data_IF_045240715582
#
_entry.id   IF_045240715582
#
_cell.length_a   1.000
_cell.length_b   1.000
_cell.length_c   1.000
_cell.angle_alpha   90.00
_cell.angle_beta   90.00
_cell.angle_gamma   90.00
#
_symmetry.space_group_name_H-M   'P 1'
#
loop_
_entity.id
_entity.type
_entity.pdbx_description
1 polymer ?
#
# COMPACT_ATOMS: atom_id res chain seq x y z
N UNK A 1 2.89 -11.45 3.65
CA UNK A 1 3.51 -11.69 2.53
C UNK A 1 3.03 -10.71 1.59
N UNK A 2 3.71 -10.26 0.32
CA UNK A 2 3.25 -9.52 -0.84
C UNK A 2 3.14 -10.30 -1.56
N UNK A 3 2.03 -10.29 -2.97
CA UNK A 3 2.09 -10.55 -4.13
C UNK A 3 2.43 -10.21 -5.13
N UNK A 4 3.87 -9.84 -6.20
CA UNK A 4 4.39 -9.31 -7.23
C UNK A 4 3.96 -9.87 -8.02
N UNK A 5 2.63 -9.25 -8.84
CA UNK A 5 2.31 -9.36 -9.67
C UNK A 5 3.11 -9.00 -11.26
N UNK A 6 3.50 -10.16 -12.14
CA UNK A 6 4.23 -9.77 -13.51
C UNK A 6 3.99 -8.77 -14.01
N UNK A 7 4.79 -7.62 -14.46
CA UNK A 7 4.20 -6.91 -15.69
C UNK A 7 5.67 -7.03 -16.41
N UNK A 8 5.56 -6.65 -18.06
CA UNK A 8 6.51 -6.67 -18.91
C UNK A 8 6.62 -5.98 -19.89
N UNK A 9 7.14 -4.87 -19.93
CA UNK A 9 7.34 -3.85 -21.04
C UNK A 9 7.80 -4.79 -22.06
N UNK A 10 7.03 -4.23 -23.59
CA UNK A 10 7.15 -4.52 -24.69
C UNK A 10 7.89 -3.97 -25.42
N UNK A 11 7.22 -2.48 -25.12
CA UNK A 11 8.27 -0.96 -26.12
C UNK A 11 7.26 -0.30 -25.03
N UNK A 12 8.09 0.90 -25.47
CA UNK A 12 7.95 2.80 -24.65
C UNK A 12 6.18 2.77 -24.16
N UNK A 13 5.35 2.54 -24.99
CA UNK A 13 4.16 2.35 -25.09
C UNK A 13 3.26 1.40 -24.93
N UNK A 14 4.13 0.27 -24.92
CA UNK A 14 2.98 -1.35 -24.46
C UNK A 14 3.65 -2.13 -23.70
N UNK A 15 2.83 -3.05 -22.47
CA UNK A 15 3.24 -4.06 -21.69
C UNK A 15 2.09 -4.99 -21.69
N UNK A 16 2.79 -5.97 -21.14
CA UNK A 16 1.17 -6.79 -20.35
C UNK A 16 1.96 -7.08 -19.01
N UNK A 17 0.67 -7.06 -18.46
CA UNK A 17 0.25 -7.05 -16.93
C UNK A 17 -0.48 -8.35 -16.63
N UNK A 18 0.46 -9.37 -15.96
CA UNK A 18 -0.05 -10.80 -15.52
C UNK A 18 -1.98 -10.27 -14.47
N UNK A 19 -2.47 -11.14 -15.40
CA UNK A 19 -3.99 -11.16 -14.90
C UNK A 19 -4.29 -11.76 -13.24
N UNK A 20 -4.55 -11.49 -12.14
CA UNK A 20 -4.72 -11.47 -11.28
C UNK A 20 -6.06 -12.45 -10.87
N UNK A 21 -6.06 -13.68 -11.46
CA UNK A 21 -7.07 -14.68 -11.32
C UNK A 21 -7.55 -14.46 -9.71
N UNK A 22 -9.12 -14.59 -9.27
CA UNK A 22 -9.66 -14.50 -7.97
C UNK A 22 -9.54 -13.44 -7.33
N UNK A 23 -9.48 -12.49 -7.73
CA UNK A 23 -8.65 -10.89 -7.01
C UNK A 23 -9.90 -9.71 -7.43
N UNK A 24 -10.46 -9.03 -6.93
CA UNK A 24 -12.17 -7.74 -7.39
C UNK A 24 -11.29 -6.66 -6.50
N UNK A 25 -11.38 -5.31 -6.79
CA UNK A 25 -10.87 -3.85 -6.54
C UNK A 25 -11.74 -3.91 -5.84
N UNK A 26 -11.64 -3.24 -3.89
CA UNK A 26 -12.65 -2.51 -3.35
C UNK A 26 -14.14 -1.81 -4.37
N UNK A 27 -13.61 -0.97 -4.90
CA UNK A 27 -14.48 -0.70 -5.82
C UNK A 27 -15.36 -1.67 -6.70
N UNK A 28 -15.35 -2.42 -7.12
CA UNK A 28 -15.79 -3.26 -8.05
C UNK A 28 -16.56 -4.36 -7.05
N UNK A 29 -15.97 -4.71 -6.44
CA UNK A 29 -16.66 -5.53 -4.65
C UNK A 29 -17.82 -4.58 -4.01
N UNK A 30 -18.25 -3.29 -3.92
CA UNK A 30 -18.98 -2.51 -3.54
C UNK A 30 -20.33 -2.84 -4.42
N UNK A 31 -19.52 -2.59 -5.47
CA UNK A 31 -20.37 -2.53 -6.87
C UNK A 31 -21.22 -3.73 -6.77
N UNK A 32 -20.58 -4.94 -7.12
CA UNK A 32 -20.89 -5.67 -7.34
C UNK A 32 -22.08 -6.50 -6.12
N UNK A 33 -21.35 -6.76 -4.70
CA UNK A 33 -21.67 -7.49 -3.95
C UNK A 33 -23.05 -6.16 -3.23
N UNK A 34 -23.11 -5.40 -3.58
CA UNK A 34 -23.98 -4.46 -3.38
C UNK A 34 -23.90 -3.94 -1.76
N UNK A 35 -22.67 -3.94 -0.81
CA UNK A 35 -22.00 -4.05 0.20
C UNK A 35 -21.85 -2.63 0.65
N UNK A 36 -22.00 -2.34 1.84
CA UNK A 36 -21.46 -1.06 2.19
C UNK A 36 -20.19 -0.91 2.92
N UNK A 37 -19.56 -1.85 3.38
CA UNK A 37 -17.90 -1.75 3.42
C UNK A 37 -17.29 -2.92 3.36
N UNK A 38 -16.34 -2.85 3.12
CA UNK A 38 -15.12 -4.02 3.10
C UNK A 38 -15.25 -5.31 4.21
N UNK A 39 -15.80 -4.75 5.36
CA UNK A 39 -15.30 -5.54 6.67
C UNK A 39 -17.35 -6.58 6.51
N UNK A 40 -17.91 -5.61 5.61
CA UNK A 40 -19.65 -6.49 5.70
C UNK A 40 -19.24 -7.64 4.25
N UNK A 41 -18.63 -7.11 3.62
CA UNK A 41 -17.97 -8.11 2.64
C UNK A 41 -16.86 -9.43 3.41
N UNK A 42 -16.35 -9.03 4.13
CA UNK A 42 -15.27 -10.07 4.59
C UNK A 42 -16.60 -10.86 5.50
N UNK A 43 -17.05 -10.58 6.37
CA UNK A 43 -18.25 -11.07 7.03
C UNK A 43 -19.24 -12.35 6.22
N UNK A 44 -19.79 -11.62 4.99
CA UNK A 44 -20.39 -12.74 3.77
C UNK A 44 -19.81 -13.20 3.30
N UNK A 45 -18.19 -13.36 2.84
CA UNK A 45 -17.94 -14.31 1.47
C UNK A 45 -16.55 -15.25 2.68
N UNK A 46 -16.29 -14.63 3.71
CA UNK A 46 -15.46 -15.64 4.75
C UNK A 46 -16.25 -16.03 6.35
N UNK A 47 -17.75 -15.77 6.23
CA UNK A 47 -17.92 -15.81 7.30
C UNK A 47 -18.03 -15.32 8.80
N UNK A 48 -19.05 -15.49 9.83
CA UNK A 48 -18.62 -14.61 11.00
C UNK A 48 -17.24 -14.48 11.56
N UNK A 49 -17.28 -13.01 12.13
CA UNK A 49 -16.28 -12.74 12.81
C UNK A 49 -15.81 -13.65 13.83
N UNK A 50 -14.97 -14.09 13.85
CA UNK A 50 -14.02 -15.50 14.90
C UNK A 50 -13.97 -17.08 14.29
N UNK A 51 -14.88 -17.16 13.15
CA UNK A 51 -15.09 -18.37 12.26
C UNK A 51 -13.45 -18.86 11.56
N UNK A 52 -13.05 -19.77 11.68
CA UNK A 52 -12.00 -20.15 11.15
C UNK A 52 -11.35 -19.80 9.61
N UNK A 53 -12.75 -19.52 8.45
CA UNK A 53 -12.37 -18.59 7.29
C UNK A 53 -11.99 -17.54 7.27
N UNK A 54 -12.89 -16.62 8.75
CA UNK A 54 -12.71 -15.06 8.59
C UNK A 54 -11.76 -15.07 9.37
N UNK A 55 -11.06 -15.57 10.51
CA UNK A 55 -9.46 -15.05 10.93
C UNK A 55 -8.46 -16.08 10.09
N UNK A 56 -8.48 -16.59 9.17
CA UNK A 56 -7.32 -17.32 8.61
C UNK A 56 -7.67 -15.43 6.62
N UNK A 57 -8.72 -15.30 6.49
CA UNK A 57 -9.34 -13.91 5.74
C UNK A 57 -8.62 -12.82 6.53
N UNK A 58 -8.49 -12.67 7.63
CA UNK A 58 -8.11 -11.42 8.23
C UNK A 58 -6.99 -11.39 8.28
N UNK A 59 -6.03 -12.78 8.53
CA UNK A 59 -4.35 -12.64 9.04
C UNK A 59 -3.91 -12.32 7.36
N UNK A 60 -4.31 -13.03 6.93
CA UNK A 60 -3.68 -12.45 5.46
C UNK A 60 -3.73 -11.27 4.62
N UNK A 61 -5.30 -10.61 5.08
CA UNK A 61 -5.30 -8.95 4.76
C UNK A 61 -4.36 -8.10 5.54
N UNK A 62 -4.08 -8.66 6.96
CA UNK A 62 -3.18 -7.82 7.77
C UNK A 62 -1.91 -7.79 6.93
N UNK A 63 -1.57 -9.34 7.39
CA UNK A 63 -0.12 -9.69 6.52
C UNK A 63 0.47 -9.24 5.41
N UNK A 64 -0.62 -8.81 4.18
CA UNK A 64 -0.26 -8.57 3.21
C UNK A 64 -0.57 -6.71 3.43
N UNK A 65 -1.31 -6.23 4.15
CA UNK A 65 -2.06 -4.51 3.99
C UNK A 65 -0.20 -4.31 4.75
N UNK A 66 0.06 -4.95 5.90
CA UNK A 66 1.90 -4.36 6.23
C UNK A 66 2.40 -4.60 5.14
N UNK A 67 2.81 -5.72 4.24
CA UNK A 67 3.69 -5.79 3.49
C UNK A 67 3.52 -4.26 2.42
N UNK A 68 2.52 -4.11 2.09
CA UNK A 68 1.66 -2.84 0.78
C UNK A 68 2.48 -1.70 1.89
N UNK A 69 2.01 -1.69 2.97
CA UNK A 69 2.66 -0.41 3.39
C UNK A 69 3.52 0.10 3.51
N UNK A 70 4.34 -0.71 3.69
CA UNK A 70 5.95 -0.51 3.88
C UNK A 70 6.81 -0.69 2.46
N UNK A 71 5.98 -0.95 1.22
CA UNK A 71 6.26 -0.98 -0.44
C UNK A 71 5.52 0.41 -0.92
N UNK A 72 4.58 1.03 -0.26
CA UNK A 72 3.83 2.39 -0.24
C UNK A 72 4.69 3.46 -0.02
N UNK A 73 5.01 3.23 1.88
CA UNK A 73 6.35 4.32 1.98
C UNK A 73 7.17 4.61 1.51
N UNK A 74 8.23 3.14 1.28
CA UNK A 74 9.56 3.18 0.73
C UNK A 74 9.56 3.97 -0.95
N UNK A 75 8.51 3.24 -1.65
CA UNK A 75 8.65 3.77 -3.05
C UNK A 75 8.01 5.31 -3.23
N UNK A 76 7.13 5.59 -2.39
CA UNK A 76 6.50 6.77 -2.18
C UNK A 76 5.09 6.74 -3.50
N UNK A 77 4.37 5.04 -3.26
CA UNK A 77 3.61 4.83 -4.52
C UNK A 77 2.31 5.44 -3.76
N UNK A 78 1.54 6.60 -5.08
CA UNK A 78 0.67 7.41 -4.78
C UNK A 78 -0.69 6.98 -5.33
N UNK A 79 -1.85 7.42 -5.42
CA UNK A 79 -3.16 7.28 -5.92
C UNK A 79 -3.38 6.29 -6.19
N UNK A 80 -3.67 5.70 -4.14
CA UNK A 80 -4.27 4.22 -3.80
C UNK A 80 -5.58 4.27 -3.11
N UNK A 81 -6.23 4.34 -4.30
CA UNK A 81 -8.28 4.27 -4.16
C UNK A 81 -8.36 2.78 -4.38
N UNK A 82 -9.84 2.85 -4.14
CA UNK A 82 -10.43 1.51 -4.00
C UNK A 82 -10.38 1.05 -5.34
N UNK A 83 -10.56 1.48 -6.45
CA UNK A 83 -10.15 1.18 -8.05
C UNK A 83 -9.00 0.31 -7.98
N UNK A 84 -7.95 0.87 -7.46
CA UNK A 84 -5.99 0.13 -7.15
C UNK A 84 -5.79 -0.83 -5.98
N UNK A 85 -6.57 -1.22 -5.42
CA UNK A 85 -6.90 -1.97 -4.03
C UNK A 85 -7.70 -3.08 -4.28
N UNK A 86 -7.35 -4.44 -4.55
CA UNK A 86 -8.00 -5.69 -4.72
C UNK A 86 -7.94 -6.31 -3.54
N UNK A 87 -9.15 -7.36 -3.30
CA UNK A 87 -9.12 -8.60 -2.80
C UNK A 87 -9.04 -10.01 -3.18
N UNK A 88 -7.97 -10.68 -3.05
CA UNK A 88 -8.08 -12.19 -3.39
C UNK A 88 -9.18 -12.58 -2.78
N UNK A 89 -9.65 -13.90 -2.98
CA UNK A 89 -10.29 -15.20 -3.07
C UNK A 89 -9.77 -15.89 -1.54
N UNK A 90 -8.39 -15.62 -0.85
CA UNK A 90 -8.18 -15.75 0.31
C UNK A 90 -8.06 -14.81 1.32
N UNK A 91 -8.03 -13.51 1.18
CA UNK A 91 -8.72 -12.30 1.30
C UNK A 91 -6.95 -11.43 1.64
N UNK A 92 -6.65 -11.39 0.63
CA UNK A 92 -5.52 -10.62 0.86
C UNK A 92 -5.22 -10.07 0.34
N UNK A 93 -5.28 -8.79 0.56
CA UNK A 93 -4.98 -7.11 -0.20
C UNK A 93 -4.27 -7.12 -1.38
N UNK A 94 -4.37 -6.49 -2.16
CA UNK A 94 -3.14 -6.40 -3.49
C UNK A 94 -3.72 -4.99 -4.06
N UNK A 95 -2.36 -4.63 -4.28
CA UNK A 95 -2.02 -3.13 -4.75
C UNK A 95 -1.76 -3.78 -6.19
N UNK A 96 -3.06 -2.49 -7.20
CA UNK A 96 -2.59 -2.65 -8.36
C UNK A 96 -2.00 -1.43 -8.82
N UNK A 97 -1.76 -0.92 -10.18
CA UNK A 97 -1.28 0.01 -10.79
C UNK A 97 -0.54 0.85 -9.90
N UNK A 98 1.24 0.85 -10.89
CA UNK A 98 2.09 1.36 -10.01
C UNK A 98 2.33 2.62 -10.79
N UNK A 99 1.58 3.50 -11.24
CA UNK A 99 2.08 4.43 -12.53
C UNK A 99 2.83 5.83 -11.74
N UNK A 100 2.46 5.96 -10.39
CA UNK A 100 2.61 6.70 -9.25
C UNK A 100 3.27 6.75 -8.78
N UNK A 101 4.72 7.00 -8.68
CA UNK A 101 5.65 6.32 -7.47
C UNK A 101 7.06 7.83 -7.60
N UNK A 102 7.78 7.21 -6.48
CA UNK A 102 8.64 8.14 -6.01
C UNK A 102 8.17 9.90 -6.81
N UNK A 103 9.20 10.55 -7.58
CA UNK A 103 8.83 12.09 -8.17
C UNK A 103 7.27 12.29 -8.69
N UNK A 104 7.04 11.49 -9.08
CA UNK A 104 5.18 11.17 -10.15
C UNK A 104 3.96 11.36 -9.19
N UNK A 105 2.85 12.22 -9.60
CA UNK A 105 1.77 12.45 -8.85
C UNK A 105 0.62 12.50 -9.43
N UNK A 106 -0.69 12.11 -9.28
CA UNK A 106 -1.68 11.90 -10.15
C UNK A 106 -1.76 13.95 -10.58
N UNK A 107 -2.05 13.93 -11.35
CA UNK A 107 -2.41 15.50 -11.88
C UNK A 107 -1.18 16.43 -11.71
N UNK A 108 -0.11 16.04 -11.30
CA UNK A 108 1.22 17.09 -10.67
C UNK A 108 1.18 17.71 -9.43
N UNK A 109 -0.18 17.20 -8.57
CA UNK A 109 -0.54 17.84 -7.65
C UNK A 109 -0.20 16.72 -6.48
N UNK A 110 0.72 17.12 -5.27
CA UNK A 110 1.06 16.41 -4.54
C UNK A 110 -0.15 15.66 -3.15
N UNK A 111 -1.14 15.12 -3.69
CA UNK A 111 -2.31 15.15 -2.62
C UNK A 111 -1.85 14.50 -1.47
N UNK A 112 -1.15 13.05 -1.55
CA UNK A 112 -1.05 12.19 -0.89
C UNK A 112 0.43 12.30 -0.04
N UNK A 113 -0.09 12.74 1.22
CA UNK A 113 1.20 12.90 2.15
C UNK A 113 1.27 12.13 3.29
N UNK A 114 0.08 11.36 3.13
CA UNK A 114 -0.03 9.97 4.17
C UNK A 114 1.35 9.22 3.62
N UNK A 115 2.14 8.65 4.93
CA UNK A 115 2.88 7.18 4.76
C UNK A 115 2.76 6.15 3.70
N UNK A 116 1.34 5.97 4.18
CA UNK A 116 0.79 5.14 3.10
C UNK A 116 -1.16 5.11 3.71
N UNK A 117 -2.03 4.18 2.71
CA UNK A 117 -3.39 4.56 3.01
C UNK A 117 -3.91 3.34 3.91
N UNK A 118 -4.19 4.04 4.91
CA UNK A 118 -4.63 3.07 5.92
C UNK A 118 -6.20 3.52 6.32
N UNK A 119 -6.91 3.66 5.56
CA UNK A 119 -8.58 4.21 5.58
C UNK A 119 -9.10 3.32 6.82
N UNK A 120 -10.05 4.19 7.18
CA UNK A 120 -11.36 3.09 8.02
C UNK A 120 -11.96 1.80 7.80
N UNK A 121 -12.22 2.03 6.10
CA UNK A 121 -12.65 0.58 6.03
C UNK A 121 -11.68 -0.42 5.77
N UNK A 122 -10.38 -0.20 5.81
CA UNK A 122 -9.31 -1.02 5.59
C UNK A 122 -8.93 -1.08 7.60
N UNK A 123 -9.21 -0.39 8.34
CA UNK A 123 -9.38 -0.93 9.73
C UNK A 123 -10.19 -1.38 10.47
N UNK A 124 -11.24 -1.75 9.68
CA UNK A 124 -12.67 -2.40 10.21
C UNK A 124 -12.44 -4.00 9.60
N UNK A 125 -11.55 -3.87 8.57
CA UNK A 125 -11.20 -5.43 8.28
C UNK A 125 -11.26 -6.50 9.49
N UNK A 126 -9.49 -5.34 10.00
CA UNK A 126 -9.04 -5.79 11.07
C UNK A 126 -9.62 -5.69 12.77
N UNK A 127 -10.84 -5.49 12.39
CA UNK A 127 -11.65 -5.13 13.93
C UNK A 127 -11.37 -3.74 14.97
N UNK A 128 -10.72 -3.26 13.84
CA UNK A 128 -10.27 -1.43 14.39
C UNK A 128 -8.90 -1.82 15.60
N UNK A 129 -8.89 -0.53 15.31
CA UNK A 129 -7.48 0.48 16.30
C UNK A 129 -7.06 -0.34 17.48
N UNK A 130 -7.78 -1.24 18.42
CA UNK A 130 -7.40 -1.37 19.51
C UNK A 130 -7.69 -3.24 19.10
N UNK A 131 -7.91 -3.72 18.13
CA UNK A 131 -7.95 -4.91 17.91
C UNK A 131 -6.59 -6.14 17.73
N UNK A 132 -6.66 -6.99 18.37
CA UNK A 132 -5.66 -7.90 17.95
C UNK A 132 -5.07 -7.76 16.54
N UNK A 133 -5.70 -7.93 16.06
CA UNK A 133 -5.31 -8.12 14.57
C UNK A 133 -4.50 -6.66 13.94
N UNK A 134 -5.05 -5.66 14.34
CA UNK A 134 -4.62 -4.32 14.27
C UNK A 134 -3.48 -4.15 15.16
N UNK A 135 -3.30 -4.90 16.38
CA UNK A 135 -1.86 -4.86 17.12
C UNK A 135 -0.72 -5.87 15.94
N UNK A 136 -1.22 -6.75 15.67
CA UNK A 136 -0.35 -7.54 14.76
C UNK A 136 0.13 -7.03 13.26
N UNK A 137 -0.43 -6.19 13.04
CA UNK A 137 -0.46 -5.34 11.81
C UNK A 137 0.94 -4.16 12.35
N UNK A 138 0.65 -3.46 13.65
CA UNK A 138 1.71 -2.67 13.61
C UNK A 138 3.18 -3.86 13.95
N UNK A 139 2.93 -5.17 14.52
CA UNK A 139 3.81 -5.36 14.85
C UNK A 139 4.61 -6.03 13.35
N UNK A 140 3.67 -6.35 12.71
CA UNK A 140 4.45 -6.96 11.36
C UNK A 140 5.28 -5.71 10.57
N UNK A 141 4.37 -4.86 10.82
CA UNK A 141 5.12 -3.09 10.18
C UNK A 141 6.15 -2.73 10.56
N UNK A 142 6.77 -2.79 12.15
CA UNK A 142 8.30 -2.56 12.79
C UNK A 142 8.69 -3.55 11.81
N UNK A 143 8.77 -4.76 12.19
CA UNK A 143 9.45 -5.51 12.06
C UNK A 143 9.78 -6.02 10.36
N UNK A 144 8.56 -5.65 9.26
CA UNK A 144 9.06 -5.54 7.98
C UNK A 144 10.10 -4.04 7.31
N UNK A 145 9.93 -2.97 8.32
CA UNK A 145 10.34 -1.65 8.03
C UNK A 145 12.07 -1.84 8.56
N UNK A 146 12.56 -2.70 10.06
CA UNK A 146 13.67 -3.21 10.03
C UNK A 146 14.32 -4.37 9.18
N UNK A 147 13.64 -5.48 8.92
CA UNK A 147 14.44 -6.24 7.68
C UNK A 147 14.39 -5.10 6.26
N UNK A 148 13.76 -4.18 5.92
CA UNK A 148 13.90 -3.46 5.01
C UNK A 148 15.02 -2.54 5.06
N UNK A 149 15.21 -2.21 6.45
CA UNK A 149 17.00 -1.19 6.30
C UNK A 149 17.71 -2.37 6.67
N UNK A 150 17.69 -3.49 6.51
CA UNK A 150 18.89 -4.40 6.37
C UNK A 150 19.34 -5.02 5.25
N UNK A 151 18.09 -4.35 4.24
CA UNK A 151 18.92 -4.99 3.27
C UNK A 151 18.73 -3.39 2.31
N UNK A 152 18.58 -2.65 2.81
CA UNK A 152 18.35 -0.85 1.70
C UNK A 152 19.63 -0.54 0.87
N UNK A 153 21.05 -1.36 1.33
CA UNK A 153 21.60 -1.26 0.19
C UNK A 153 21.27 -2.04 -1.07
N UNK A 154 20.79 -3.06 -1.06
CA UNK A 154 20.73 -3.71 -2.46
C UNK A 154 19.28 -3.15 -3.03
N UNK A 155 18.41 -2.58 -2.47
CA UNK A 155 17.52 -1.87 -2.97
C UNK A 155 17.50 -0.41 -3.62
N UNK A 156 18.61 0.43 -2.97
CA UNK A 156 19.02 1.51 -3.52
C UNK A 156 20.48 1.30 -4.61
N UNK A 157 20.55 -0.20 -4.69
CA UNK A 157 21.69 -0.33 -6.18
C UNK A 157 20.54 -0.01 -7.00
N UNK A 158 19.80 -1.52 -6.60
CA UNK A 158 18.95 -1.56 -7.55
C UNK A 158 17.96 -0.15 -8.36
N UNK A 159 17.34 0.51 -7.39
CA UNK A 159 16.95 1.64 -7.66
C UNK A 159 17.78 3.05 -8.68
N UNK A 160 19.30 2.55 -8.32
CA UNK A 160 20.24 3.92 -8.67
C UNK A 160 20.94 3.10 -10.45
N UNK A 161 20.80 1.97 -10.36
CA UNK A 161 21.43 1.46 -12.08
C UNK A 161 19.72 2.10 -12.75
N UNK A 162 18.43 2.51 -12.47
CA UNK A 162 17.93 2.45 -13.35
C UNK A 162 17.75 4.02 -13.44
N UNK A 163 18.56 4.91 -12.85
CA UNK A 163 18.92 6.07 -13.11
C UNK A 163 19.54 6.76 -14.23
N UNK A 164 20.50 6.14 -14.74
CA UNK A 164 21.46 7.01 -15.92
C UNK A 164 20.41 7.02 -17.51
N UNK A 165 19.92 5.39 -17.26
CA UNK A 165 19.06 5.67 -18.83
C UNK A 165 17.83 5.52 -19.30
N UNK A 166 16.93 6.34 -18.56
CA UNK A 166 15.64 6.16 -17.93
C UNK A 166 14.85 7.47 -18.34
N UNK A 167 13.88 7.10 -18.81
CA UNK A 167 13.21 8.30 -19.63
C UNK A 167 11.82 8.05 -19.06
N UNK A 168 11.66 7.46 -17.72
CA UNK A 168 10.24 7.04 -16.72
C UNK A 168 10.39 8.31 -16.00
N UNK A 169 9.34 9.18 -16.05
CA UNK A 169 8.83 10.31 -15.74
C UNK A 169 8.86 10.38 -14.11
N UNK A 170 8.68 8.83 -13.32
CA UNK A 170 8.73 8.85 -11.92
C UNK A 170 10.11 9.49 -10.98
N UNK A 171 10.96 9.58 -11.79
CA UNK A 171 12.57 10.06 -11.02
C UNK A 171 12.78 11.73 -11.16
N UNK A 172 11.37 11.77 -11.78
CA UNK A 172 11.28 13.23 -11.81
C UNK A 172 12.87 14.10 -12.84
N UNK A 173 12.99 15.70 -12.50
CA UNK A 173 13.98 16.04 -13.04
C UNK A 173 15.10 15.73 -12.69
N UNK A 174 15.49 15.37 -11.19
CA UNK A 174 16.56 15.30 -10.41
C UNK A 174 16.33 13.53 -10.15
N UNK A 175 16.80 12.67 -10.86
CA UNK A 175 16.73 10.75 -10.33
C UNK A 175 18.18 10.73 -9.13
N UNK A 176 18.95 11.79 -9.18
CA UNK A 176 19.64 11.33 -7.91
C UNK A 176 18.99 12.04 -6.53
N UNK A 177 18.21 13.25 -6.25
CA UNK A 177 17.27 13.27 -5.61
C UNK A 177 16.83 12.70 -5.12
N UNK A 178 15.97 12.04 -5.96
CA UNK A 178 15.13 10.71 -5.96
C UNK A 178 15.29 9.43 -5.10
N UNK A 179 16.92 9.42 -5.45
CA UNK A 179 17.44 8.17 -5.00
C UNK A 179 17.94 8.48 -3.26
N UNK A 180 18.28 9.74 -3.24
CA UNK A 180 18.37 10.45 -2.31
C UNK A 180 17.26 10.58 -1.11
N UNK A 181 16.01 10.94 -1.47
CA UNK A 181 14.45 10.97 -0.97
C UNK A 181 14.37 9.03 -0.21
N UNK A 182 14.48 8.33 -1.12
CA UNK A 182 14.31 6.77 -1.37
C UNK A 182 15.33 6.83 0.26
N UNK A 183 16.80 6.98 0.11
CA UNK A 183 17.67 6.77 1.27
C UNK A 183 17.21 7.46 2.38
N UNK A 184 16.86 8.61 2.43
CA UNK A 184 16.11 8.86 3.76
C UNK A 184 14.67 8.39 4.34
N UNK A 185 14.43 7.65 3.61
CA UNK A 185 13.28 6.78 4.08
C UNK A 185 13.49 5.75 4.36
N UNK A 186 14.67 5.29 4.70
CA UNK A 186 14.88 4.12 5.75
C UNK A 186 15.73 4.59 6.79
N UNK A 187 15.67 5.70 7.14
CA UNK A 187 15.77 6.68 8.55
C UNK A 187 16.96 5.98 9.12
N UNK A 188 18.15 5.83 8.30
CA UNK A 188 19.96 5.49 9.23
C UNK A 188 20.36 6.64 9.97
N UNK A 189 19.24 7.91 10.24
CA UNK A 189 19.70 8.75 11.96
C UNK A 189 19.34 8.03 12.39
N UNK A 190 18.34 7.13 12.80
CA UNK A 190 17.59 6.42 13.89
C UNK A 190 18.06 5.56 14.61
N UNK A 191 19.53 5.66 15.78
CA UNK A 191 21.04 4.58 15.49
C UNK A 191 20.29 3.46 16.77
N UNK A 192 18.87 3.91 17.28
CA UNK A 192 18.41 2.97 18.39
C UNK A 192 17.18 2.30 18.15
N UNK A 193 17.20 1.21 18.42
CA UNK A 193 15.62 0.42 18.03
C UNK A 193 14.75 1.13 18.61
N UNK A 194 14.69 1.55 20.00
CA UNK A 194 13.34 2.43 20.64
C UNK A 194 12.92 3.70 19.46
N UNK A 195 14.06 4.43 19.03
CA UNK A 195 13.77 5.85 18.14
C UNK A 195 12.92 5.45 17.10
N UNK A 196 13.96 4.14 16.35
CA UNK A 196 12.76 3.85 14.83
C UNK A 196 11.45 3.24 15.16
N UNK A 197 11.64 2.13 16.50
CA UNK A 197 10.47 1.78 16.60
C UNK A 197 9.54 3.43 17.09
N UNK A 198 9.25 4.02 17.77
CA UNK A 198 8.67 5.46 17.91
C UNK A 198 8.45 5.77 16.51
N UNK A 199 9.62 6.28 15.58
CA UNK A 199 9.41 6.43 13.92
C UNK A 199 8.62 5.65 13.19
N UNK A 200 8.31 4.51 13.07
CA UNK A 200 7.65 3.17 12.57
C UNK A 200 5.94 3.55 13.54
N UNK A 201 5.67 3.94 14.49
CA UNK A 201 4.56 4.14 15.55
C UNK A 201 4.10 5.51 14.79
N UNK A 202 5.08 6.50 14.45
CA UNK A 202 4.58 7.57 14.12
C UNK A 202 3.79 7.92 11.96
N UNK A 203 4.46 6.89 11.65
CA UNK A 203 3.80 6.55 10.24
C UNK A 203 2.74 5.85 10.59
N UNK A 204 2.54 5.17 11.38
CA UNK A 204 1.31 4.46 11.86
C UNK A 204 -0.17 5.40 12.07
N UNK A 205 0.39 5.94 13.11
CA UNK A 205 -0.90 7.04 13.65
C UNK A 205 -0.57 8.63 12.62
N UNK A 206 0.28 8.55 12.01
CA UNK A 206 -0.14 9.93 10.22
C UNK A 206 -0.70 9.46 9.13
N UNK A 207 -0.86 7.46 9.01
CA UNK A 207 -1.63 7.05 8.21
C UNK A 207 -3.26 7.04 8.48
N UNK A 208 -3.27 6.27 9.64
CA UNK A 208 -4.71 6.12 10.31
C UNK A 208 -5.89 7.36 10.36
N UNK A 209 -6.72 7.20 9.21
CA UNK A 209 -8.04 7.62 8.58
C UNK A 209 -7.45 9.21 8.38
N UNK A 210 -6.41 9.13 7.62
CA UNK A 210 -5.68 10.49 7.40
C UNK A 210 -6.37 11.67 6.18
N UNK A 211 -6.78 12.70 6.51
CA UNK A 211 -7.83 13.93 6.06
C UNK A 211 -7.32 13.96 4.72
N UNK A 212 -5.99 13.73 4.71
CA UNK A 212 -6.15 14.12 2.96
C UNK A 212 -6.26 12.64 1.94
N UNK A 213 -6.03 11.85 2.43
CA UNK A 213 -6.47 10.19 1.93
C UNK A 213 -7.80 10.21 1.72
N UNK A 214 -8.33 10.77 2.84
CA UNK A 214 -10.16 10.74 2.82
C UNK A 214 -10.50 11.85 1.59
N UNK A 215 -10.20 12.74 1.55
CA UNK A 215 -10.70 13.91 0.31
C UNK A 215 -9.83 13.73 -0.80
N UNK A 216 -8.70 12.50 -1.14
CA UNK A 216 -8.33 11.83 -2.18
C UNK A 216 -9.17 10.90 -2.79
N UNK A 217 -9.85 10.21 -1.83
CA UNK A 217 -11.01 9.11 -2.40
C UNK A 217 -12.41 9.66 -2.50
N UNK A 218 -12.70 10.89 -2.21
CA UNK A 218 -13.81 11.71 -2.35
C UNK A 218 -13.39 12.21 -4.09
N UNK A 219 -12.55 12.71 -4.28
CA UNK A 219 -12.21 13.32 -5.77
C UNK A 219 -12.03 12.25 -6.32
N UNK A 220 -12.04 10.87 -6.46
CA UNK A 220 -11.90 9.48 -7.27
C UNK A 220 -13.48 8.80 -6.96
N UNK A 221 -14.16 9.09 -6.06
CA UNK A 221 -15.59 9.14 -5.94
C UNK A 221 -16.61 9.89 -7.05
N UNK A 222 -15.98 11.49 -6.83
CA UNK A 222 -16.48 12.53 -7.75
C UNK A 222 -16.30 12.41 -9.75
N UNK A 223 -14.66 12.21 -9.78
CA UNK A 223 -14.51 11.87 -10.98
C UNK A 223 -14.59 11.13 -11.43
N UNK A 224 -14.04 9.45 -10.86
CA UNK A 224 -14.32 8.68 -11.43
C UNK A 224 -15.18 7.68 -11.22
N UNK A 225 -16.43 7.70 -10.36
CA UNK A 225 -17.08 7.09 -9.83
C UNK A 225 -17.02 5.61 -8.92
N UNK A 226 -15.33 5.95 -8.42
CA UNK A 226 -14.90 4.92 -7.49
C UNK A 226 -15.41 4.83 -6.36
N UNK A 227 -15.87 3.87 -5.46
CA UNK A 227 -16.54 4.16 -4.52
C UNK A 227 -15.82 3.41 -2.85
#
# INVERSE_FOLDING_TARGET
SVRPHRALSVSADSGIMEYLDGACSIDGIKKLCQVSSLAQFFNEVFGPVGSERHSKAEMNFVETMAGYSIVSYMLQVKDRHNGNLMISNEGHLVHIDFGFMFATSPGGINFESAPFKLSQELMEVMGGVGSAAFNYFKLLLYQGMVAVRERADDILGLVSLMTPYNTMSCFGSDPASTVQQLRSRFRFDLETETDFALHVKELILGSVDNWRTRRYDQFQTLQNGIL
#
